data_IF_835908588255
#
_entry.id   IF_835908588255
#
_cell.length_a   1.000
_cell.length_b   1.000
_cell.length_c   1.000
_cell.angle_alpha   90.00
_cell.angle_beta   90.00
_cell.angle_gamma   90.00
#
_symmetry.space_group_name_H-M   'P 1'
#
loop_
_entity.id
_entity.type
_entity.pdbx_description
1 polymer ?
#
# COMPACT_ATOMS: atom_id res chain seq x y z
N UNK A 1 -1.95 20.17 -18.69
CA UNK A 1 -1.02 19.63 -18.46
C UNK A 1 -1.69 18.19 -19.47
N UNK A 2 -0.17 18.13 -19.73
CA UNK A 2 -0.53 16.88 -21.30
C UNK A 2 -0.38 15.68 -20.72
N UNK A 3 -1.12 14.87 -21.46
CA UNK A 3 -1.86 13.46 -20.46
C UNK A 3 -0.65 12.91 -20.86
N UNK A 4 -0.51 12.80 -22.25
CA UNK A 4 0.90 11.69 -22.46
C UNK A 4 2.18 11.68 -21.78
N UNK A 5 2.70 13.23 -21.68
CA UNK A 5 3.64 13.36 -20.89
C UNK A 5 3.46 12.98 -19.14
N UNK A 6 2.58 12.55 -19.20
CA UNK A 6 2.01 12.57 -17.61
C UNK A 6 1.97 10.76 -17.69
N UNK A 7 1.77 10.11 -18.50
CA UNK A 7 0.96 8.62 -18.45
C UNK A 7 3.12 8.22 -18.59
N UNK A 8 3.89 9.04 -19.36
CA UNK A 8 5.03 8.49 -19.75
C UNK A 8 5.88 8.95 -18.33
N UNK A 9 5.57 9.56 -17.74
CA UNK A 9 6.31 9.61 -16.33
C UNK A 9 6.22 9.08 -15.39
N UNK A 10 4.47 8.54 -15.22
CA UNK A 10 4.30 7.73 -14.41
C UNK A 10 4.59 6.41 -14.48
N UNK A 11 4.44 5.86 -15.74
CA UNK A 11 5.56 4.54 -16.20
C UNK A 11 7.04 4.18 -16.50
N UNK A 12 7.40 5.28 -16.27
CA UNK A 12 9.03 5.40 -16.43
C UNK A 12 9.30 5.42 -14.65
N UNK A 13 8.70 6.22 -13.73
CA UNK A 13 9.13 6.16 -12.05
C UNK A 13 8.45 5.32 -11.69
N UNK A 14 7.50 4.20 -11.60
CA UNK A 14 7.04 3.17 -11.44
C UNK A 14 5.60 3.86 -10.42
N UNK A 15 4.70 3.18 -9.92
CA UNK A 15 3.86 3.26 -8.73
C UNK A 15 3.31 2.31 -7.74
N UNK A 16 3.16 2.64 -6.70
CA UNK A 16 3.11 2.09 -5.28
C UNK A 16 1.39 2.47 -5.33
N UNK A 17 0.49 0.98 -5.41
CA UNK A 17 -0.46 0.73 -4.67
C UNK A 17 -0.65 1.31 -3.37
N UNK A 18 -1.12 1.99 -2.55
CA UNK A 18 -1.15 2.36 -1.35
C UNK A 18 -2.42 2.06 -0.82
N UNK A 19 -2.58 0.87 0.31
CA UNK A 19 -3.77 -0.01 0.57
C UNK A 19 -4.26 0.78 2.40
N UNK A 20 -4.84 1.24 1.93
CA UNK A 20 -5.62 2.08 3.37
C UNK A 20 -7.04 1.37 3.97
N UNK A 21 -7.71 0.20 3.42
CA UNK A 21 -9.11 0.42 3.47
C UNK A 21 -9.11 -1.05 4.55
N UNK A 22 -9.83 -0.87 5.39
CA UNK A 22 -10.22 -1.95 6.41
C UNK A 22 -11.66 -3.52 6.03
N UNK A 23 -12.25 -2.70 4.93
CA UNK A 23 -13.47 -3.18 4.34
C UNK A 23 -12.88 -4.07 3.18
N UNK A 24 -11.74 -4.38 2.91
CA UNK A 24 -11.29 -5.25 1.40
C UNK A 24 -10.25 -6.23 1.84
N UNK A 25 -10.41 -7.36 1.82
CA UNK A 25 -9.96 -8.21 1.97
C UNK A 25 -8.00 -7.86 1.03
N UNK A 26 -6.98 -8.38 2.05
CA UNK A 26 -5.70 -7.40 1.79
C UNK A 26 -4.99 -8.58 0.62
N UNK A 27 -5.31 -10.05 0.43
CA UNK A 27 -4.98 -10.88 -0.11
C UNK A 27 -5.32 -10.63 -1.46
N UNK A 28 -6.92 -10.84 -1.62
CA UNK A 28 -7.91 -10.48 -2.73
C UNK A 28 -7.66 -9.22 -3.66
N UNK A 29 -7.39 -8.46 -2.91
CA UNK A 29 -6.60 -7.28 -3.52
C UNK A 29 -5.21 -6.97 -4.10
N UNK A 30 -4.32 -7.61 -3.47
CA UNK A 30 -2.85 -8.18 -4.16
C UNK A 30 -3.14 -9.11 -5.10
N UNK A 31 -4.00 -10.08 -4.99
CA UNK A 31 -4.04 -11.09 -6.42
C UNK A 31 -4.54 -10.06 -7.76
N UNK A 32 -5.82 -8.91 -7.08
CA UNK A 32 -6.18 -8.37 -8.40
C UNK A 32 -5.08 -7.67 -9.26
N UNK A 33 -4.00 -7.02 -8.24
CA UNK A 33 -2.80 -6.78 -8.71
C UNK A 33 -1.97 -6.72 -9.57
N UNK A 34 -1.84 -8.41 -9.15
CA UNK A 34 -1.41 -9.09 -9.72
C UNK A 34 -1.61 -9.36 -11.61
N UNK A 35 -2.71 -9.57 -11.12
CA UNK A 35 -3.27 -9.57 -12.56
C UNK A 35 -4.02 -8.15 -13.30
N UNK A 36 -3.34 -7.25 -12.66
CA UNK A 36 -3.42 -6.05 -13.32
C UNK A 36 -2.02 -5.43 -13.95
N UNK A 37 -0.92 -6.72 -13.69
CA UNK A 37 0.68 -6.40 -13.94
C UNK A 37 1.05 -5.64 -12.97
N UNK A 38 0.79 -5.58 -11.53
CA UNK A 38 1.29 -4.72 -10.89
C UNK A 38 1.13 -5.73 -9.61
N UNK A 39 2.90 -5.87 -9.24
CA UNK A 39 3.22 -6.92 -8.24
C UNK A 39 3.86 -6.20 -6.97
N UNK A 40 3.19 -4.58 -6.53
CA UNK A 40 3.47 -4.10 -5.66
C UNK A 40 2.30 -3.77 -4.51
N UNK A 41 2.38 -3.83 -3.22
CA UNK A 41 1.12 -2.54 -2.40
C UNK A 41 2.05 -2.16 -1.66
N UNK A 42 1.71 -0.98 -0.60
CA UNK A 42 2.22 -0.35 0.49
C UNK A 42 1.15 -0.92 1.55
N UNK A 43 1.11 -1.05 2.66
CA UNK A 43 0.09 -1.89 3.83
C UNK A 43 0.60 -0.07 4.95
N UNK A 44 -0.42 0.65 4.85
CA UNK A 44 -0.60 2.02 6.14
C UNK A 44 -0.92 1.47 7.27
N UNK A 45 -0.14 1.43 8.26
CA UNK A 45 -0.20 1.13 9.44
C UNK A 45 -0.96 1.55 10.34
N UNK A 46 -2.09 2.69 10.15
CA UNK A 46 -3.02 3.64 10.20
C UNK A 46 -4.85 2.47 9.84
N UNK A 47 -4.47 1.13 9.44
CA UNK A 47 -5.80 0.21 9.10
C UNK A 47 -5.62 -0.61 10.54
N UNK A 48 -7.22 -1.13 10.64
CA UNK A 48 -6.71 -2.15 11.52
C UNK A 48 -6.12 -3.24 11.29
N UNK A 49 -5.12 -4.27 12.38
CA UNK A 49 -4.32 -5.04 12.39
C UNK A 49 -3.60 -5.29 11.42
N UNK A 50 -2.47 -3.91 11.18
CA UNK A 50 -1.97 -3.65 9.29
C UNK A 50 -0.98 -5.03 9.44
N UNK A 51 0.01 -5.70 10.69
CA UNK A 51 0.92 -6.37 10.60
C UNK A 51 0.55 -7.82 10.39
N UNK A 52 -0.72 -8.09 11.14
CA UNK A 52 -1.54 -9.59 10.44
C UNK A 52 -1.99 -9.57 9.38
N UNK A 53 -2.58 -8.50 8.70
CA UNK A 53 -3.00 -8.49 7.12
C UNK A 53 -1.24 -8.22 6.20
N UNK A 54 -0.40 -7.85 6.54
CA UNK A 54 1.05 -8.22 6.22
C UNK A 54 1.82 -9.67 6.10
N UNK A 55 1.50 -10.25 7.50
CA UNK A 55 1.82 -11.88 7.72
C UNK A 55 1.35 -12.54 6.51
N UNK A 56 -0.20 -12.56 6.49
CA UNK A 56 -0.81 -13.07 5.73
C UNK A 56 -0.92 -13.15 4.10
N UNK A 57 -0.10 -11.56 3.52
CA UNK A 57 0.17 -11.61 2.31
C UNK A 57 1.97 -12.53 1.92
N UNK A 58 2.95 -12.40 3.51
CA UNK A 58 3.64 -13.32 3.14
C UNK A 58 3.84 -14.40 3.07
N UNK A 59 2.43 -15.04 3.31
CA UNK A 59 2.47 -16.33 3.85
C UNK A 59 1.58 -16.90 2.40
N UNK A 60 0.89 -16.02 2.07
CA UNK A 60 -0.18 -16.81 0.62
C UNK A 60 0.29 -15.87 -0.49
N UNK A 61 1.40 -15.24 -0.79
CA UNK A 61 1.56 -14.43 -1.82
C UNK A 61 3.25 -14.04 -1.91
N UNK A 62 4.05 -15.15 -1.83
CA UNK A 62 5.44 -14.92 -1.14
C UNK A 62 6.11 -13.95 -1.92
N UNK A 63 6.06 -14.18 -3.58
CA UNK A 63 6.32 -13.26 -4.49
C UNK A 63 6.43 -12.03 -4.57
N UNK A 64 5.14 -11.28 -3.92
CA UNK A 64 4.08 -10.35 -4.08
C UNK A 64 4.57 -9.05 -3.09
N UNK A 65 5.78 -7.96 -3.98
CA UNK A 65 6.42 -6.94 -2.77
C UNK A 65 5.08 -6.28 -1.82
N UNK A 66 6.10 -6.03 -0.94
CA UNK A 66 4.63 -5.29 0.52
C UNK A 66 5.56 -4.57 1.04
N UNK A 67 5.36 -3.28 1.10
CA UNK A 67 5.80 -2.15 2.03
C UNK A 67 5.12 -1.75 2.98
N UNK A 68 5.42 -0.86 4.00
CA UNK A 68 4.88 -0.55 5.12
C UNK A 68 5.16 1.23 5.35
N UNK A 69 3.92 1.35 5.44
CA UNK A 69 4.12 3.37 5.98
C UNK A 69 3.25 3.14 7.20
N UNK A 70 4.16 3.51 8.05
CA UNK A 70 4.04 3.61 9.44
C UNK A 70 4.34 4.54 9.98
N UNK A 71 3.74 5.23 11.55
CA UNK A 71 4.16 5.94 12.15
C UNK A 71 4.08 5.42 13.72
N UNK A 72 3.77 4.25 13.43
CA UNK A 72 3.79 3.69 15.06
C UNK A 72 4.55 3.30 15.51
N UNK A 73 5.93 3.52 15.06
CA UNK A 73 7.26 3.96 16.31
C UNK A 73 7.58 5.65 16.48
N UNK A 74 6.83 6.19 15.87
CA UNK A 74 7.05 7.84 16.24
C UNK A 74 5.82 8.63 16.90
N UNK A 75 5.54 8.02 17.71
CA UNK A 75 4.21 8.58 18.44
C UNK A 75 3.75 10.15 18.54
N UNK A 76 4.92 10.61 18.26
CA UNK A 76 4.65 12.78 17.80
C UNK A 76 4.32 12.86 16.27
N UNK A 77 4.79 12.24 15.05
CA UNK A 77 4.25 12.16 14.15
C UNK A 77 3.58 11.78 13.93
N UNK A 78 2.70 10.66 14.46
CA UNK A 78 1.57 10.07 14.76
C UNK A 78 0.26 11.14 15.39
N UNK A 79 0.81 12.02 16.07
CA UNK A 79 0.08 12.68 16.55
C UNK A 79 -0.37 14.06 15.94
N UNK A 80 0.67 14.45 15.24
CA UNK A 80 0.49 15.74 14.38
C UNK A 80 -0.19 15.42 13.06
N UNK A 81 0.38 13.98 12.65
CA UNK A 81 -1.15 13.20 11.55
C UNK A 81 -2.34 13.51 11.75
N UNK A 82 -2.69 13.23 12.92
CA UNK A 82 -4.14 13.01 13.41
C UNK A 82 -5.17 14.44 13.88
N UNK A 83 -4.33 14.88 14.16
CA UNK A 83 -4.60 16.66 14.46
C UNK A 83 -4.95 17.55 13.10
N UNK A 84 -4.57 17.03 12.10
CA UNK A 84 -4.60 17.36 10.40
C UNK A 84 -5.66 16.39 9.62
N UNK A 85 -6.39 15.90 9.65
CA UNK A 85 -7.52 14.63 9.81
C UNK A 85 -8.86 15.10 10.45
#
# INVERSE_FOLDING_TARGET
>A
MDIRKTITTLLRDGFILVFNQDKLDVVKTAQALIRAGVNNMEITCRISKPLEKMKRLREELPDFVVGAASLIDSPEMLAVYNKAN
#
